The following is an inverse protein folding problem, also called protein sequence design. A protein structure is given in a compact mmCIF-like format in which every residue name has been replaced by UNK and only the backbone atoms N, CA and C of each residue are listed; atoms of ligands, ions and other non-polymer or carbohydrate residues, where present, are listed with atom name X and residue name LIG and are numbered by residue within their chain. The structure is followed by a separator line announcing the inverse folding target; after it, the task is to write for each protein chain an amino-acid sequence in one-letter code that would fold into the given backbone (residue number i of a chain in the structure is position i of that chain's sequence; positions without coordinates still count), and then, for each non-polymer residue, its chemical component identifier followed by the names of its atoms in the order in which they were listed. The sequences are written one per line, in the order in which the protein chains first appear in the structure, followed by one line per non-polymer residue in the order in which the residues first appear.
data_IF_820407145926
#
_entry.id   IF_820407145926
#
_cell.length_a   1.000
_cell.length_b   1.000
_cell.length_c   1.000
_cell.angle_alpha   90.00
_cell.angle_beta   90.00
_cell.angle_gamma   90.00
#
_symmetry.space_group_name_H-M   'P 1'
#
loop_
_entity.id
_entity.type
_entity.pdbx_description
1 polymer ?
#
# COMPACT_ATOMS: atom_id res chain seq x y z
N UNK A 1 0.20 5.93 17.56
CA UNK A 1 -0.13 6.61 16.26
C UNK A 1 -0.19 5.96 15.09
N UNK A 2 -1.16 5.89 14.54
CA UNK A 2 -1.55 5.20 13.15
C UNK A 2 -0.70 6.26 11.70
N UNK A 3 0.33 6.02 11.27
CA UNK A 3 1.20 6.35 10.22
C UNK A 3 1.10 6.21 9.04
N UNK A 4 0.51 4.82 9.01
CA UNK A 4 -0.07 4.12 7.95
C UNK A 4 -1.43 4.56 7.23
N UNK A 5 -1.79 4.87 7.98
CA UNK A 5 -3.43 5.57 7.77
C UNK A 5 -4.69 4.72 7.42
N UNK A 6 -5.43 4.28 7.75
CA UNK A 6 -7.28 3.84 7.07
C UNK A 6 -7.28 3.39 5.61
N UNK A 7 -6.66 4.35 5.22
CA UNK A 7 -7.14 4.44 3.45
C UNK A 7 -5.81 3.49 2.99
N UNK A 8 -5.01 3.70 3.29
CA UNK A 8 -3.76 2.76 2.60
C UNK A 8 -3.68 1.47 3.04
N UNK A 9 -3.96 1.20 4.40
CA UNK A 9 -4.14 -0.30 4.93
C UNK A 9 -5.59 -0.84 3.63
N UNK A 10 -6.63 -0.21 3.53
CA UNK A 10 -7.68 -0.11 2.47
C UNK A 10 -7.06 -0.76 1.22
N UNK A 11 -6.62 0.05 0.70
CA UNK A 11 -5.56 0.08 -0.38
C UNK A 11 -4.65 -1.14 -0.55
N UNK A 12 -3.78 -1.97 0.17
CA UNK A 12 -3.27 -2.94 0.30
C UNK A 12 -3.96 -4.15 0.36
N UNK A 13 -5.60 -4.27 1.16
CA UNK A 13 -5.99 -5.15 1.19
C UNK A 13 -6.74 -5.38 0.03
N UNK A 14 -7.40 -4.59 -0.85
CA UNK A 14 -7.33 -4.48 -2.45
C UNK A 14 -6.51 -4.83 -3.32
N UNK A 15 -5.79 -4.75 -3.33
CA UNK A 15 -4.41 -4.88 -3.85
C UNK A 15 -3.65 -6.05 -3.75
N UNK A 16 -3.97 -6.79 -2.65
CA UNK A 16 -3.54 -8.05 -2.33
C UNK A 16 -4.79 -8.83 -2.59
N UNK A 17 -5.83 -8.91 -2.58
CA UNK A 17 -7.10 -9.60 -3.56
C UNK A 17 -7.04 -9.49 -4.84
N UNK A 18 -6.90 -8.41 -5.60
CA UNK A 18 -6.34 -8.37 -7.05
C UNK A 18 -5.15 -9.60 -7.53
N UNK A 19 -3.95 -9.54 -6.28
CA UNK A 19 -3.05 -10.66 -6.61
C UNK A 19 -3.79 -11.96 -6.48
N UNK A 20 -4.86 -12.46 -5.94
CA UNK A 20 -4.85 -13.61 -5.15
C UNK A 20 -6.37 -14.10 -6.49
N UNK A 21 -6.47 -13.03 -6.76
CA UNK A 21 -8.47 -13.09 -7.36
C UNK A 21 -8.54 -12.45 -8.90
N UNK A 22 -8.90 -12.88 -9.82
CA UNK A 22 -9.00 -12.65 -11.16
C UNK A 22 -10.28 -11.44 -11.17
N UNK A 23 -11.60 -11.41 -10.43
CA UNK A 23 -12.37 -10.58 -9.85
C UNK A 23 -11.98 -10.18 -8.67
N UNK A 24 -11.42 -8.57 -8.96
CA UNK A 24 -11.35 -7.55 -8.45
C UNK A 24 -12.14 -6.28 -9.33
N UNK A 25 -12.90 -5.70 -8.81
CA UNK A 25 -13.60 -4.30 -9.12
C UNK A 25 -12.44 -3.21 -9.85
N UNK A 26 -12.14 -3.41 -10.47
CA UNK A 26 -10.50 -1.94 -10.97
C UNK A 26 -10.69 -0.96 -10.61
N UNK A 27 -12.51 -0.46 -10.48
CA UNK A 27 -12.75 1.09 -10.52
C UNK A 27 -13.24 1.20 -8.80
N UNK A 28 -13.29 0.25 -8.16
CA UNK A 28 -13.15 0.10 -6.46
C UNK A 28 -11.53 -0.10 -6.23
N UNK A 29 -10.53 -0.42 -6.85
CA UNK A 29 -9.12 -0.50 -6.81
C UNK A 29 -8.76 0.75 -6.86
N UNK A 30 -8.98 1.60 -8.24
CA UNK A 30 -8.61 2.67 -8.51
C UNK A 30 -9.28 4.16 -7.44
N UNK A 31 -10.35 3.44 -7.01
CA UNK A 31 -10.91 4.79 -5.57
C UNK A 31 -10.55 4.59 -4.67
N UNK A 32 -10.13 3.40 -4.20
CA UNK A 32 -8.90 2.72 -2.87
C UNK A 32 -7.84 4.05 -3.37
N UNK A 33 -6.99 3.72 -4.30
CA UNK A 33 -5.51 4.64 -4.39
C UNK A 33 -5.74 6.25 -4.42
N UNK A 34 -6.65 6.77 -5.28
CA UNK A 34 -7.31 8.25 -5.12
C UNK A 34 -7.70 8.49 -3.58
N UNK A 35 -8.31 8.17 -2.86
CA UNK A 35 -8.26 8.10 -1.72
C UNK A 35 -6.47 8.22 -0.96
N UNK A 36 -6.09 7.19 -1.24
CA UNK A 36 -4.56 7.47 -0.59
C UNK A 36 -4.22 8.56 -0.96
N UNK A 37 -3.97 8.65 -2.53
CA UNK A 37 -3.72 9.90 -2.54
C UNK A 37 -4.21 11.99 -2.06
N UNK A 38 -5.38 11.56 -1.61
CA UNK A 38 -6.30 12.51 -1.19
C UNK A 38 -5.71 12.78 0.36
N UNK A 39 -5.09 11.31 1.37
CA UNK A 39 -4.95 11.54 2.43
C UNK A 39 -3.85 9.82 2.19
N UNK A 40 -2.34 10.62 2.43
CA UNK A 40 -1.43 9.84 2.03
C UNK A 40 -1.28 9.41 3.80
N UNK A 41 -0.32 8.60 3.80
CA UNK A 41 0.31 7.95 4.90
C UNK A 41 1.33 9.41 5.60
N UNK A 42 1.43 9.39 6.68
CA UNK A 42 1.95 10.28 7.76
C UNK A 42 3.64 10.25 7.60
N UNK A 43 3.89 8.75 7.63
CA UNK A 43 5.36 8.56 7.68
C UNK A 43 6.02 9.08 6.09
N UNK A 44 6.96 9.45 5.46
CA UNK A 44 7.70 10.17 4.58
C UNK A 44 8.10 8.93 3.43
N UNK A 45 8.91 7.86 4.13
CA UNK A 45 8.83 6.48 3.30
C UNK A 45 7.84 5.48 2.69
N UNK A 46 6.59 5.70 3.56
CA UNK A 46 5.27 5.35 3.60
C UNK A 46 4.62 5.95 2.43
N UNK A 47 4.58 7.24 2.88
CA UNK A 47 3.59 8.28 1.49
C UNK A 47 4.03 7.79 0.11
N UNK A 48 5.89 7.74 -0.01
CA UNK A 48 6.82 7.58 -0.93
C UNK A 48 6.20 6.39 -1.54
N UNK A 49 6.49 5.31 -1.01
CA UNK A 49 5.59 3.81 -1.20
C UNK A 49 4.61 3.50 -1.73
N UNK A 50 3.30 4.35 -1.13
CA UNK A 50 2.02 4.32 -0.99
C UNK A 50 1.54 4.98 -2.58
N UNK A 51 2.41 6.52 -2.71
CA UNK A 51 2.40 6.73 -4.31
C UNK A 51 2.93 5.78 -5.31
N UNK A 52 3.66 4.84 -5.55
CA UNK A 52 3.85 3.84 -6.50
C UNK A 52 2.73 2.98 -6.39
N UNK A 53 2.51 2.77 -5.29
CA UNK A 53 1.24 1.42 -5.03
C UNK A 53 0.50 1.80 -5.70
N UNK A 54 -0.08 3.15 -6.00
CA UNK A 54 -1.29 4.23 -6.30
C UNK A 54 -0.68 4.17 -7.79
N UNK A 55 -0.15 4.30 -8.42
CA UNK A 55 0.75 4.09 -9.91
C UNK A 55 0.94 3.09 -10.50
N UNK A 56 1.13 1.93 -9.80
CA UNK A 56 0.75 -0.06 -10.07
C UNK A 56 -0.50 -0.13 -10.14
N UNK A 57 -1.35 0.86 -9.28
CA UNK A 57 -2.65 -0.06 -9.21
C UNK A 57 -3.48 0.46 -10.58
N UNK A 58 -3.08 2.15 -11.12
CA UNK A 58 -3.77 2.70 -12.33
C UNK A 58 -2.96 1.67 -13.40
N UNK A 59 -1.52 1.58 -13.17
CA UNK A 59 -1.35 0.97 -14.58
C UNK A 59 -1.60 -0.62 -14.71
N UNK A 60 -2.18 -1.26 -13.58
CA UNK A 60 -2.60 -2.36 -13.62
C UNK A 60 -4.43 -2.71 -14.26
N UNK A 61 -4.74 -1.46 -13.58
CA UNK A 61 -6.07 -1.09 -14.24
C UNK A 61 -6.18 -1.47 -15.71
N UNK A 62 -5.32 0.03 -16.16
CA UNK A 62 -5.12 -0.03 -17.89
C UNK A 62 -4.47 -1.08 -18.53
N UNK A 63 -3.54 -1.72 -17.87
CA UNK A 63 -3.33 -2.57 -18.78
C UNK A 63 -3.20 -4.13 -18.64
N UNK A 64 -4.86 -4.69 -19.29
CA UNK A 64 -4.80 -6.07 -19.04
C UNK A 64 -4.63 -7.08 -17.86
N UNK A 65 -4.46 -6.30 -16.37
CA UNK A 65 -3.76 -7.17 -15.65
C UNK A 65 -2.57 -7.62 -15.31
N UNK A 66 -1.67 -7.19 -16.11
CA UNK A 66 -0.09 -7.29 -15.46
C UNK A 66 -0.04 -7.32 -13.92
N UNK A 67 0.01 -8.87 -13.39
CA UNK A 67 0.63 -8.29 -11.96
C UNK A 67 1.50 -7.99 -11.23
N UNK A 68 2.88 -8.80 -12.08
CA UNK A 68 3.85 -8.41 -11.61
C UNK A 68 4.35 -7.50 -11.09
N UNK A 69 4.31 -6.15 -11.98
CA UNK A 69 4.31 -4.59 -11.57
C UNK A 69 3.65 -4.41 -10.15
N UNK A 70 2.24 -4.40 -9.95
CA UNK A 70 1.78 -4.64 -8.49
C UNK A 70 2.11 -5.20 -7.16
N UNK A 71 2.34 -6.39 -7.98
CA UNK A 71 3.15 -7.86 -6.63
C UNK A 71 4.03 -7.24 -5.92
N UNK A 72 5.44 -6.16 -6.82
CA UNK A 72 6.62 -5.65 -5.82
C UNK A 72 6.34 -4.77 -5.38
N UNK A 73 5.34 -3.74 -6.22
CA UNK A 73 5.27 -2.77 -5.34
C UNK A 73 4.18 -3.30 -3.71
N UNK A 74 3.41 -3.44 -4.08
CA UNK A 74 2.44 -3.76 -2.50
C UNK A 74 3.47 -5.08 -1.62
N UNK A 75 4.73 -5.97 -2.09
CA UNK A 75 5.59 -6.36 -1.17
C UNK A 75 6.31 -5.62 -0.52
N UNK A 76 7.10 -4.65 -1.43
CA UNK A 76 7.97 -3.32 -0.87
C UNK A 76 7.30 -2.67 0.28
N UNK A 77 5.85 -2.43 0.07
CA UNK A 77 5.34 -1.47 1.03
C UNK A 77 5.09 -2.05 1.93
N UNK A 78 4.61 -3.66 2.19
CA UNK A 78 4.58 -4.26 3.07
C UNK A 78 5.37 -4.58 3.84
N UNK A 79 6.75 -4.88 3.15
CA UNK A 79 8.46 -4.82 4.37
C UNK A 79 8.37 -3.87 4.86
N UNK A 80 8.16 -2.43 4.00
CA UNK A 80 8.92 -1.70 4.91
C UNK A 80 8.01 -1.13 5.64
N UNK A 81 6.48 -1.38 6.05
CA UNK A 81 5.60 -1.26 7.03
C UNK A 81 5.49 -2.03 7.89
N UNK A 82 6.47 -3.44 7.81
CA UNK A 82 6.71 -4.05 8.91
C UNK A 82 7.81 -4.02 9.62
N UNK A 83 9.02 -3.14 8.82
CA UNK A 83 10.42 -3.28 9.13
C UNK A 83 10.04 -1.49 9.99
N UNK A 84 9.31 -0.49 9.50
CA UNK A 84 9.14 0.58 10.13
C UNK A 84 8.30 0.41 12.00
N UNK A 85 7.25 -0.46 11.63
CA UNK A 85 6.92 -1.50 12.79
C UNK A 85 7.76 -1.43 13.90
N UNK A 86 8.75 -2.68 13.55
CA UNK A 86 9.80 -3.24 14.52
C UNK A 86 10.48 -2.09 14.86
N UNK A 87 11.05 -1.39 14.40
CA UNK A 87 11.91 -0.27 14.96
C UNK A 87 11.04 0.76 16.04
N UNK A 88 9.91 0.87 15.95
CA UNK A 88 9.43 1.70 16.85
C UNK A 88 8.68 1.09 18.07
N UNK A 89 9.10 -0.43 17.71
CA UNK A 89 9.17 -1.54 18.99
C UNK A 89 10.68 -1.61 19.48
N UNK A 90 11.19 -1.51 18.97
CA UNK A 90 12.94 -1.70 19.61
C UNK A 90 12.84 -0.27 20.08
N UNK A 91 12.68 0.97 19.76
CA UNK A 91 12.94 2.31 20.03
C UNK A 91 12.08 2.67 21.64
N UNK A 92 11.02 1.79 21.64
CA UNK A 92 9.59 1.98 22.58
C UNK A 92 10.54 0.56 23.67
N UNK A 93 11.57 -0.36 23.83
CA UNK A 93 11.72 -1.16 24.28
C UNK A 93 13.44 -0.55 25.15
N UNK A 94 13.69 -0.08 24.47
CA UNK A 94 14.95 0.42 24.75
C UNK A 94 15.01 2.36 25.30
N UNK A 95 13.86 2.65 25.57
CA UNK A 95 12.99 3.95 26.40
C UNK A 95 12.84 3.88 27.51
N UNK A 96 13.20 2.24 28.34
CA UNK A 96 12.84 2.00 29.43
C UNK A 96 13.81 1.20 30.37
#
# INVERSE_FOLDING_TARGET
MDFEGDHTRNLMSLAHQALRCDDVDKGALCAAAIRVIDKPPRDGILRSLADHVCQAVFDWACFDGSTARLEGVVNGYQTAARALRALQVEERLSAY
#
